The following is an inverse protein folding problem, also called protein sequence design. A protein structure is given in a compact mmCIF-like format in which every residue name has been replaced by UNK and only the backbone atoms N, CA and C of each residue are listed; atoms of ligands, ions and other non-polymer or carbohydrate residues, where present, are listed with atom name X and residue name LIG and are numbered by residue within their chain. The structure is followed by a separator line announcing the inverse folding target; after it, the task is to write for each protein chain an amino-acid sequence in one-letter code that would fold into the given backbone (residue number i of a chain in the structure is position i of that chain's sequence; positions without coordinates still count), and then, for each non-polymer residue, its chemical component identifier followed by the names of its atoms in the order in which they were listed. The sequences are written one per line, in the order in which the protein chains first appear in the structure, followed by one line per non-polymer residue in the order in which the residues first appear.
data_IF_114049382941
#
_entry.id   IF_114049382941
#
_cell.length_a   1.000
_cell.length_b   1.000
_cell.length_c   1.000
_cell.angle_alpha   90.00
_cell.angle_beta   90.00
_cell.angle_gamma   90.00
#
_symmetry.space_group_name_H-M   'P 1'
#
loop_
_entity.id
_entity.type
_entity.pdbx_description
1 polymer ?
#
# COMPACT_ATOMS: atom_id res chain seq x y z
N UNK A 1 -21.65 9.03 5.08
CA UNK A 1 -20.11 8.29 5.27
C UNK A 1 -20.26 7.59 6.44
N UNK A 2 -19.52 6.59 6.14
CA UNK A 2 -19.15 5.69 7.82
C UNK A 2 -19.08 6.49 9.01
N UNK A 3 -19.31 5.99 9.78
CA UNK A 3 -18.91 7.29 11.53
C UNK A 3 -17.91 7.14 11.59
N UNK A 4 -17.49 5.45 11.68
CA UNK A 4 -15.98 5.08 11.94
C UNK A 4 -14.99 5.95 11.19
N UNK A 5 -15.53 6.42 9.59
CA UNK A 5 -14.13 6.88 8.41
C UNK A 5 -14.31 7.99 9.48
N UNK A 6 -15.49 9.17 9.54
CA UNK A 6 -15.23 10.18 10.41
C UNK A 6 -14.61 10.99 11.32
N UNK A 7 -14.19 9.38 12.50
CA UNK A 7 -13.46 9.42 13.27
C UNK A 7 -11.87 9.47 12.99
N UNK A 8 -11.89 8.24 11.71
CA UNK A 8 -10.77 8.09 11.14
C UNK A 8 -9.65 9.42 10.54
N UNK A 9 -10.82 10.42 10.13
CA UNK A 9 -10.30 11.65 9.41
C UNK A 9 -10.23 12.54 10.14
N UNK A 10 -10.53 12.52 11.46
CA UNK A 10 -9.99 13.64 12.74
C UNK A 10 -8.42 13.04 12.65
N UNK A 11 -8.02 12.03 13.15
CA UNK A 11 -6.95 12.01 12.73
C UNK A 11 -6.24 12.15 11.75
N UNK A 12 -6.10 12.61 10.52
CA UNK A 12 -5.82 12.86 9.33
C UNK A 12 -4.96 14.41 10.08
N UNK A 13 -4.25 14.71 9.51
CA UNK A 13 -3.00 15.87 9.09
C UNK A 13 -3.90 16.81 8.40
N UNK A 14 -4.64 17.68 8.56
CA UNK A 14 -5.55 18.31 7.45
C UNK A 14 -5.36 19.07 6.21
N UNK A 15 -3.79 18.57 5.83
CA UNK A 15 -3.10 18.73 4.59
C UNK A 15 -3.16 17.42 3.57
N UNK A 16 -3.71 16.90 4.18
CA UNK A 16 -4.15 15.42 3.32
C UNK A 16 -5.22 14.70 3.53
N UNK A 17 -6.37 15.57 4.36
CA UNK A 17 -7.65 15.13 3.90
C UNK A 17 -8.40 15.03 3.23
N UNK A 18 -7.86 15.86 1.83
CA UNK A 18 -8.42 15.70 0.54
C UNK A 18 -7.98 14.61 -0.11
N UNK A 19 -6.53 13.95 0.26
CA UNK A 19 -6.20 13.08 -0.77
C UNK A 19 -6.96 11.76 -0.05
N UNK A 20 -7.00 11.79 1.06
CA UNK A 20 -7.59 10.59 1.89
C UNK A 20 -9.01 10.28 1.56
N UNK A 21 -9.87 11.00 1.16
CA UNK A 21 -11.03 11.36 0.54
C UNK A 21 -11.03 10.29 -0.97
N UNK A 22 -10.05 11.27 -1.88
CA UNK A 22 -9.97 11.23 -2.76
C UNK A 22 -9.50 9.78 -3.07
N UNK A 23 -8.52 8.82 -2.02
CA UNK A 23 -8.33 7.12 -2.08
C UNK A 23 -9.23 6.47 -1.59
N UNK A 24 -10.06 6.96 -0.74
CA UNK A 24 -11.47 6.45 -0.65
C UNK A 24 -12.29 6.39 -1.17
N UNK A 25 -12.76 7.85 -1.48
CA UNK A 25 -13.58 7.42 -2.77
C UNK A 25 -13.47 6.45 -4.45
N UNK A 26 -11.84 6.45 -4.83
CA UNK A 26 -11.21 5.79 -6.10
C UNK A 26 -11.89 4.19 -5.50
N UNK A 27 -11.02 3.84 -4.56
CA UNK A 27 -11.19 2.61 -3.96
C UNK A 27 -11.90 1.73 -3.75
N UNK A 28 -13.16 2.29 -3.33
CA UNK A 28 -14.61 1.92 -2.97
C UNK A 28 -14.99 2.32 -4.67
N UNK A 29 -15.08 3.11 -5.14
CA UNK A 29 -15.70 2.70 -6.35
C UNK A 29 -15.16 2.10 -7.24
N UNK A 30 -14.14 1.72 -7.24
CA UNK A 30 -13.29 0.26 -7.65
C UNK A 30 -13.76 -1.15 -7.04
N UNK A 31 -14.52 -1.27 -6.46
CA UNK A 31 -15.33 -2.40 -6.01
C UNK A 31 -14.49 -2.73 -4.56
N UNK A 32 -13.40 -1.73 -4.20
CA UNK A 32 -13.24 -2.25 -2.68
C UNK A 32 -14.29 -2.34 -1.54
N UNK A 33 -13.95 -3.29 -0.81
CA UNK A 33 -14.51 -3.08 0.59
C UNK A 33 -13.48 -1.82 2.15
N UNK A 34 -14.12 -1.14 2.24
CA UNK A 34 -13.38 -0.49 3.00
C UNK A 34 -13.78 -0.69 4.66
N UNK A 35 -13.02 -1.61 5.38
CA UNK A 35 -13.06 -2.32 6.53
C UNK A 35 -11.96 -1.26 7.47
N UNK A 36 -12.68 -1.01 8.29
CA UNK A 36 -12.40 -0.29 9.44
C UNK A 36 -11.96 -0.44 10.98
N UNK A 37 -10.78 -0.49 10.90
CA UNK A 37 -10.94 -1.11 12.87
C UNK A 37 -9.95 -0.38 13.45
N UNK A 38 -10.79 -0.05 15.05
CA UNK A 38 -9.85 0.37 16.19
C UNK A 38 -8.86 0.24 16.91
N UNK A 39 -7.67 0.52 16.69
CA UNK A 39 -6.35 0.02 17.41
C UNK A 39 -5.98 0.73 19.01
N UNK A 40 -4.84 -0.04 19.48
CA UNK A 40 -4.50 1.02 21.09
C UNK A 40 -3.96 2.35 20.29
N UNK A 41 -3.53 1.96 18.94
CA UNK A 41 -2.43 3.30 18.17
C UNK A 41 -3.55 4.03 16.86
N UNK A 42 -4.71 4.22 17.50
CA UNK A 42 -5.58 5.07 16.41
C UNK A 42 -6.70 4.06 15.99
N UNK A 43 -6.54 4.35 14.17
CA UNK A 43 -7.37 3.25 13.24
C UNK A 43 -6.66 3.00 12.20
N UNK A 44 -6.89 1.66 12.08
CA UNK A 44 -6.33 1.21 10.72
C UNK A 44 -7.38 0.73 9.73
N UNK A 45 -7.32 1.58 8.40
CA UNK A 45 -8.10 1.45 7.30
C UNK A 45 -7.79 1.07 6.08
N UNK A 46 -8.57 -0.38 6.17
CA UNK A 46 -8.33 -1.20 4.79
C UNK A 46 -8.90 -1.55 3.57
N UNK A 47 -8.33 -1.70 2.32
CA UNK A 47 -9.11 -1.98 1.23
C UNK A 47 -9.03 -3.04 0.79
N UNK A 48 -10.24 -4.32 1.10
CA UNK A 48 -9.87 -5.26 0.51
C UNK A 48 -10.52 -5.46 -1.09
N UNK A 49 -10.15 -6.03 -1.71
CA UNK A 49 -10.57 -6.43 -3.18
C UNK A 49 -11.96 -7.40 -2.74
N UNK A 50 -13.24 -6.90 -3.60
CA UNK A 50 -13.87 -7.52 -3.65
C UNK A 50 -14.04 -8.82 -4.29
N UNK A 51 -12.95 -9.25 -5.50
CA UNK A 51 -12.52 -10.24 -6.28
C UNK A 51 -11.84 -11.14 -5.79
N UNK A 52 -10.50 -10.91 -5.42
CA UNK A 52 -9.47 -11.44 -4.85
C UNK A 52 -9.55 -11.82 -3.31
N UNK A 53 -10.69 -11.01 -2.49
CA UNK A 53 -10.61 -11.01 -1.01
C UNK A 53 -9.22 -10.34 -0.64
N UNK A 54 -8.48 -9.85 -1.09
CA UNK A 54 -7.06 -9.53 -0.84
C UNK A 54 -7.02 -7.99 0.04
N UNK A 55 -6.06 -7.64 1.02
CA UNK A 55 -5.86 -6.50 1.23
C UNK A 55 -5.39 -5.75 0.05
N UNK A 56 -6.13 -4.80 -0.61
CA UNK A 56 -4.85 -3.96 -1.87
C UNK A 56 -3.82 -2.79 -1.02
N UNK A 57 -4.95 -1.89 -0.12
CA UNK A 57 -4.04 -0.83 0.43
C UNK A 57 -4.70 -0.61 2.15
N UNK A 58 -3.50 -0.03 2.92
CA UNK A 58 -3.93 -0.12 4.04
C UNK A 58 -3.61 1.39 4.87
N UNK A 59 -4.29 2.10 5.55
CA UNK A 59 -3.59 3.38 5.92
C UNK A 59 -3.09 3.28 7.72
N UNK A 60 -1.79 3.60 7.69
CA UNK A 60 -1.28 3.06 9.28
C UNK A 60 -1.08 4.35 9.51
N UNK A 61 -1.77 4.39 10.95
CA UNK A 61 -0.54 5.65 11.49
C UNK A 61 0.83 5.63 12.31
N UNK A 62 1.75 6.64 11.99
CA UNK A 62 2.87 6.32 12.63
C UNK A 62 3.24 8.07 13.35
N UNK A 63 4.29 7.41 14.13
CA UNK A 63 4.78 8.79 14.84
C UNK A 63 5.61 9.69 13.56
N UNK A 64 6.03 9.59 13.06
CA UNK A 64 6.34 9.98 11.64
C UNK A 64 5.55 10.62 10.62
N UNK A 65 3.87 10.56 10.83
CA UNK A 65 2.91 10.81 9.95
C UNK A 65 2.05 9.73 9.16
N UNK A 66 0.98 9.92 8.58
CA UNK A 66 0.27 8.93 7.80
C UNK A 66 1.13 8.04 6.52
N UNK A 67 0.89 6.83 6.37
CA UNK A 67 1.35 6.36 5.68
C UNK A 67 0.52 5.16 4.80
N UNK A 68 0.18 4.87 3.65
CA UNK A 68 -0.07 4.11 2.89
C UNK A 68 0.35 2.62 2.62
N UNK A 69 0.52 1.84 2.68
CA UNK A 69 1.11 0.20 2.82
C UNK A 69 0.26 0.04 1.33
N UNK A 70 0.67 -0.15 0.32
CA UNK A 70 0.17 -1.07 -0.54
C UNK A 70 0.76 -2.46 -0.85
N UNK A 71 -0.44 -3.19 -1.09
CA UNK A 71 -0.21 -4.62 -1.37
C UNK A 71 -0.28 -5.41 -2.53
N UNK A 72 0.53 -4.85 -3.39
CA UNK A 72 0.80 -5.08 -5.34
C UNK A 72 0.95 -6.41 -5.39
N UNK A 73 -0.02 -7.16 -5.88
CA UNK A 73 -0.37 -8.42 -6.55
C UNK A 73 0.20 -8.82 -7.54
N UNK A 74 0.26 -7.35 -8.63
CA UNK A 74 0.33 -7.30 -10.04
C UNK A 74 2.15 -6.65 -10.04
N UNK A 75 2.57 -6.71 -9.50
CA UNK A 75 3.78 -5.46 -9.48
C UNK A 75 5.04 -5.79 -10.64
N UNK A 76 4.95 -6.89 -11.50
CA UNK A 76 5.68 -7.27 -12.36
C UNK A 76 5.05 -6.80 -13.36
N UNK A 77 3.73 -6.26 -13.77
CA UNK A 77 3.10 -6.05 -14.78
C UNK A 77 3.31 -4.39 -15.28
N UNK A 78 3.78 -3.67 -13.98
CA UNK A 78 4.24 -2.16 -13.88
C UNK A 78 5.32 -1.84 -13.50
N UNK A 79 6.60 -2.79 -13.13
CA UNK A 79 8.12 -2.24 -12.36
C UNK A 79 8.41 -0.84 -13.03
N UNK A 80 8.11 -0.70 -14.34
CA UNK A 80 8.73 0.64 -15.12
C UNK A 80 8.09 1.84 -14.60
N UNK A 81 7.02 2.08 -14.01
CA UNK A 81 6.53 2.72 -12.94
C UNK A 81 7.45 3.13 -11.40
N UNK A 82 7.77 1.83 -11.11
CA UNK A 82 8.22 2.01 -9.74
C UNK A 82 9.79 2.79 -10.18
N UNK A 83 10.64 2.94 -11.31
CA UNK A 83 11.40 4.20 -11.35
C UNK A 83 11.17 5.20 -11.55
N UNK A 84 10.21 5.51 -11.62
CA UNK A 84 9.61 6.75 -11.47
C UNK A 84 9.16 7.90 -10.06
N UNK A 85 9.58 6.91 -9.34
CA UNK A 85 9.08 7.31 -7.91
C UNK A 85 9.84 7.92 -7.43
N UNK A 86 9.57 9.06 -6.25
CA UNK A 86 10.60 9.81 -5.66
C UNK A 86 11.81 9.04 -5.35
N UNK A 87 12.96 9.96 -5.25
CA UNK A 87 14.33 9.23 -4.36
C UNK A 87 14.21 8.86 -3.22
N UNK A 88 13.13 9.78 -2.30
CA UNK A 88 13.31 9.22 -1.24
C UNK A 88 12.26 8.09 -1.04
N UNK A 89 11.31 7.95 -1.28
CA UNK A 89 10.41 7.01 -1.28
C UNK A 89 11.41 5.64 -2.27
N UNK A 90 12.18 5.61 -3.22
CA UNK A 90 12.79 4.53 -3.17
C UNK A 90 13.88 4.29 -2.62
N UNK A 91 14.68 5.10 -1.86
CA UNK A 91 15.25 4.69 -0.71
C UNK A 91 14.64 3.75 0.45
N UNK A 92 13.59 4.27 0.86
CA UNK A 92 12.72 3.76 1.76
C UNK A 92 12.19 2.11 1.11
N UNK A 93 12.05 1.92 0.34
CA UNK A 93 11.48 0.87 -0.68
C UNK A 93 13.17 0.07 -0.58
N UNK A 94 14.26 -0.08 -0.72
CA UNK A 94 15.28 -0.08 -0.84
C UNK A 94 16.10 -0.73 0.45
N UNK A 95 15.41 0.35 1.16
CA UNK A 95 15.86 -0.57 2.54
C UNK A 95 14.81 -1.21 3.48
N UNK A 96 13.54 -1.60 2.89
CA UNK A 96 12.86 -2.30 3.19
C UNK A 96 13.71 -3.42 3.59
N UNK A 97 13.03 -4.19 4.50
CA UNK A 97 13.30 -5.89 4.59
C UNK A 97 13.17 -6.85 3.57
N UNK A 98 14.08 -7.40 3.67
CA UNK A 98 14.16 -8.72 2.62
C UNK A 98 13.15 -9.57 2.84
N UNK A 99 12.58 -10.59 1.98
CA UNK A 99 11.41 -11.60 2.19
C UNK A 99 12.20 -12.46 2.85
N UNK A 100 11.78 -12.78 3.77
CA UNK A 100 12.84 -14.32 4.44
C UNK A 100 12.19 -15.35 3.83
N UNK A 101 11.13 -15.56 3.79
CA UNK A 101 10.30 -16.63 2.96
C UNK A 101 10.85 -17.21 1.37
N UNK A 102 11.70 -15.89 0.94
CA UNK A 102 12.38 -15.92 -0.46
C UNK A 102 13.37 -16.83 -0.45
N UNK A 103 13.97 -16.29 0.83
CA UNK A 103 15.17 -16.99 1.01
C UNK A 103 15.70 -18.46 1.63
N UNK A 104 14.60 -18.74 2.48
CA UNK A 104 14.35 -19.52 3.32
C UNK A 104 12.36 -19.96 3.31
N UNK A 105 12.26 -20.81 2.46
CA UNK A 105 10.56 -21.12 2.72
C UNK A 105 10.00 -21.18 4.04
N UNK A 106 11.18 -21.93 5.09
CA UNK A 106 10.83 -22.11 6.34
C UNK A 106 10.70 -20.85 7.55
N UNK A 107 10.90 -19.57 7.22
CA UNK A 107 11.62 -18.63 7.71
C UNK A 107 10.56 -17.63 7.54
N UNK A 108 9.22 -17.80 7.81
CA UNK A 108 8.38 -16.01 8.62
C UNK A 108 7.58 -17.24 9.90
N UNK A 109 6.26 -16.19 9.55
CA UNK A 109 4.89 -16.92 10.54
C UNK A 109 4.80 -18.06 9.30
N UNK A 110 3.80 -19.15 9.55
CA UNK A 110 3.21 -20.11 8.98
C UNK A 110 2.17 -19.17 8.10
N UNK A 111 1.17 -18.56 8.16
CA UNK A 111 0.57 -17.53 7.35
C UNK A 111 0.95 -16.48 6.09
N UNK A 112 2.39 -16.42 6.30
CA UNK A 112 2.51 -14.88 5.51
C UNK A 112 2.65 -15.77 4.46
N UNK A 113 2.10 -14.91 3.38
CA UNK A 113 1.48 -14.51 1.71
C UNK A 113 2.63 -14.89 1.08
N UNK A 114 3.93 -14.72 1.90
CA UNK A 114 5.64 -14.41 0.90
C UNK A 114 5.46 -12.80 0.20
N UNK A 115 6.48 -12.70 0.24
CA UNK A 115 7.16 -11.36 -0.35
C UNK A 115 7.19 -11.18 -1.95
N UNK A 116 7.70 -9.94 -2.27
CA UNK A 116 7.94 -9.65 -3.83
C UNK A 116 9.20 -9.70 -4.11
N UNK A 117 9.06 -10.35 -5.71
CA UNK A 117 10.29 -10.12 -6.29
C UNK A 117 10.27 -8.70 -7.06
N UNK A 118 11.02 -7.98 -7.78
CA UNK A 118 11.04 -6.71 -8.24
C UNK A 118 12.03 -6.15 -8.82
N UNK A 119 12.12 -5.64 -9.99
CA UNK A 119 13.29 -4.50 -10.41
C UNK A 119 13.05 -3.06 -10.33
N UNK A 120 14.18 -2.14 -9.36
CA UNK A 120 13.82 -0.69 -9.54
C UNK A 120 15.67 -0.14 -9.42
N UNK A 121 15.47 0.79 -10.64
CA UNK A 121 16.18 1.35 -10.84
C UNK A 121 17.74 0.36 -11.35
N UNK A 122 17.52 -0.79 -12.42
CA UNK A 122 17.72 -1.91 -12.88
C UNK A 122 18.38 -3.14 -11.83
N UNK A 123 18.34 -2.62 -10.58
CA UNK A 123 18.72 -3.65 -9.34
C UNK A 123 17.35 -4.61 -9.38
N UNK A 124 18.05 -5.95 -8.80
CA UNK A 124 16.89 -6.63 -8.63
C UNK A 124 17.12 -6.73 -7.10
N UNK A 125 15.60 -7.01 -6.27
CA UNK A 125 14.63 -6.99 -5.03
C UNK A 125 14.04 -7.74 -4.39
N UNK A 126 14.40 -8.65 -3.72
CA UNK A 126 13.07 -9.37 -2.89
C UNK A 126 12.89 -9.03 -1.23
N UNK A 127 12.00 -7.99 -1.24
CA UNK A 127 11.31 -7.35 0.01
C UNK A 127 10.16 -8.51 0.50
N UNK A 128 9.90 -8.08 1.96
CA UNK A 128 8.98 -8.39 2.72
C UNK A 128 7.48 -7.46 2.26
N UNK A 129 6.92 -8.56 2.17
CA UNK A 129 4.95 -8.13 1.67
C UNK A 129 4.69 -6.91 2.71
N UNK A 130 5.11 -6.77 3.79
CA UNK A 130 4.56 -5.92 4.57
C UNK A 130 5.09 -4.73 5.21
N UNK A 131 6.58 -4.69 4.58
CA UNK A 131 7.57 -3.63 4.60
C UNK A 131 8.40 -2.72 3.70
N UNK A 132 7.63 -3.77 2.17
CA UNK A 132 8.27 -3.05 0.99
C UNK A 132 7.81 -1.71 0.57
N UNK A 133 6.36 -1.48 0.20
CA UNK A 133 5.60 -0.29 -0.41
C UNK A 133 5.08 0.40 1.09
N UNK A 134 5.38 1.04 1.99
CA UNK A 134 5.18 1.71 2.87
C UNK A 134 5.47 3.15 2.18
N UNK A 135 4.22 4.17 1.48
CA UNK A 135 4.08 5.33 1.23
C UNK A 135 4.13 6.34 2.03
N UNK A 136 4.77 6.98 2.43
CA UNK A 136 4.42 8.24 3.38
C UNK A 136 3.87 9.33 2.81
N UNK A 137 2.74 9.66 3.40
CA UNK A 137 1.56 10.88 2.54
C UNK A 137 2.43 12.10 2.75
N UNK A 138 2.37 12.84 1.03
CA UNK A 138 2.95 14.01 1.07
C UNK A 138 2.77 14.55 -0.09
N UNK A 139 2.31 16.39 -0.37
CA UNK A 139 2.23 16.41 -1.62
C UNK A 139 3.02 16.02 -2.62
N UNK A 140 4.99 15.29 -2.24
CA UNK A 140 5.44 14.95 -3.07
C UNK A 140 5.21 13.40 -3.95
N UNK A 141 4.86 12.87 -2.83
CA UNK A 141 4.33 11.43 -3.20
C UNK A 141 2.57 11.03 -2.85
N UNK A 142 1.92 12.25 -2.94
CA UNK A 142 0.16 11.58 -3.25
C UNK A 142 0.04 11.19 -4.98
N UNK A 143 0.23 12.05 -5.58
CA UNK A 143 0.22 11.40 -7.00
C UNK A 143 0.67 10.24 -7.10
N UNK A 144 2.39 9.90 -6.69
CA UNK A 144 2.54 8.62 -6.86
C UNK A 144 1.49 7.26 -6.17
N UNK A 145 1.44 7.47 -5.06
CA UNK A 145 0.33 6.78 -4.86
C UNK A 145 -0.86 6.39 -5.04
N UNK A 146 -1.43 7.56 -5.64
CA UNK A 146 -2.89 7.25 -6.47
C UNK A 146 -2.46 5.94 -7.89
N UNK A 147 -1.62 6.72 -8.58
CA UNK A 147 -1.33 5.85 -9.74
C UNK A 147 0.05 4.46 -9.56
N UNK A 148 0.53 3.76 -8.36
CA UNK A 148 0.36 2.66 -8.14
C UNK A 148 -0.69 2.28 -7.70
N UNK A 149 -2.37 2.65 -7.09
CA UNK A 149 -3.15 2.13 -6.92
C UNK A 149 -3.84 1.64 -8.14
N UNK A 150 -3.84 2.65 -9.10
CA UNK A 150 -4.81 2.49 -10.17
C UNK A 150 -3.92 1.51 -11.26
N UNK A 151 -2.66 1.48 -11.53
CA UNK A 151 -1.80 0.34 -11.66
C UNK A 151 -2.21 -0.74 -11.57
N UNK A 152 -2.21 -1.25 -10.03
CA UNK A 152 -2.44 -2.10 -9.54
C UNK A 152 -4.09 -2.95 -9.79
N UNK A 153 -5.02 -2.21 -9.73
CA UNK A 153 -6.11 -2.43 -9.85
C UNK A 153 -6.75 -2.07 -12.47
N UNK A 154 -5.46 -1.81 -12.62
CA UNK A 154 -5.64 -1.99 -14.05
C UNK A 154 -5.08 -3.10 -14.12
N UNK A 155 -3.76 -3.33 -13.40
CA UNK A 155 -3.27 -5.29 -13.92
C UNK A 155 -3.85 -5.97 -13.18
N UNK A 156 -4.86 -5.89 -11.95
CA UNK A 156 -5.92 -7.01 -11.57
C UNK A 156 -6.80 -7.38 -12.83
N UNK A 157 -7.29 -6.23 -13.59
CA UNK A 157 -8.77 -6.41 -13.90
C UNK A 157 -8.45 -6.93 -15.37
N UNK A 158 -7.15 -6.85 -15.96
CA UNK A 158 -6.73 -7.83 -17.26
C UNK A 158 -6.52 -9.51 -16.76
N UNK A 159 -7.01 -9.69 -15.49
CA UNK A 159 -6.78 -11.49 -15.25
C UNK A 159 -8.04 -11.64 -14.56
N UNK A 160 -9.18 -10.92 -14.52
CA UNK A 160 -10.93 -11.11 -14.69
C UNK A 160 -11.26 -11.87 -16.30
#
# INVERSE_FOLDING_TARGET
MDEKFHMFMETVDERFCSFVKQINEYLTGSGCKCDIKTQKSGYVVSYVSNSSKRTLATFVSRKAGMKLRIYPEHIQEYQSFLNTLPDKAKKEIKKASVCKRLINPDDCNPKCIMGYTFVLDGEFYQKCRYMAFQVTLSEENNPYIKQFLEKELLAAANYE
#
